data_IF_406498641067
#
_entry.id   IF_406498641067
#
_cell.length_a   1.000
_cell.length_b   1.000
_cell.length_c   1.000
_cell.angle_alpha   90.00
_cell.angle_beta   90.00
_cell.angle_gamma   90.00
#
_symmetry.space_group_name_H-M   'P 1'
#
loop_
_entity.id
_entity.type
_entity.pdbx_description
1 polymer ?
#
# COMPACT_ATOMS: atom_id res chain seq x y z
N UNK A 1 -5.93 3.35 15.53
CA UNK A 1 -5.33 3.41 14.27
C UNK A 1 -3.85 3.55 14.12
N UNK A 2 -2.49 3.17 13.55
CA UNK A 2 -1.05 3.65 13.32
C UNK A 2 -0.84 4.13 11.26
N UNK A 3 0.29 5.83 12.07
CA UNK A 3 0.78 5.86 10.41
C UNK A 3 0.89 4.91 9.59
N UNK A 4 1.48 4.17 10.19
CA UNK A 4 2.02 2.17 9.67
C UNK A 4 0.49 1.63 8.91
N UNK A 5 -0.20 1.59 9.28
CA UNK A 5 -0.94 0.64 8.91
C UNK A 5 -2.07 1.69 8.07
N UNK A 6 -1.74 2.95 7.68
CA UNK A 6 -2.25 3.87 6.84
C UNK A 6 -1.14 4.04 5.39
N UNK A 7 0.22 4.21 5.65
CA UNK A 7 0.91 4.25 4.58
C UNK A 7 1.19 2.77 4.02
N UNK A 8 1.07 1.33 4.95
CA UNK A 8 1.00 0.46 4.29
C UNK A 8 -0.72 -0.13 3.50
N UNK A 9 -1.53 0.52 3.57
CA UNK A 9 -2.78 0.24 2.88
C UNK A 9 -3.09 0.15 1.42
N UNK A 10 -3.10 -0.93 0.78
CA UNK A 10 -3.05 -1.06 -0.67
C UNK A 10 -4.33 -0.61 -1.64
N UNK A 11 -5.22 0.24 -0.71
CA UNK A 11 -6.41 0.98 -1.64
C UNK A 11 -5.49 2.19 -1.98
N UNK A 12 -4.68 2.90 -1.74
CA UNK A 12 -3.99 3.80 -2.14
C UNK A 12 -3.13 3.89 -3.23
N UNK A 13 -2.67 2.31 -4.32
CA UNK A 13 -2.37 2.04 -5.03
C UNK A 13 -3.53 1.38 -5.90
N UNK A 14 -4.77 1.37 -5.77
CA UNK A 14 -5.68 0.99 -6.27
C UNK A 14 -6.20 -0.67 -6.24
N UNK A 15 -5.81 -1.26 -5.11
CA UNK A 15 -5.91 -2.63 -4.82
C UNK A 15 -6.41 -2.83 -3.71
N UNK A 16 -7.73 -3.30 -3.42
CA UNK A 16 -8.36 -3.99 -2.52
C UNK A 16 -8.23 -5.09 -2.13
N UNK A 17 -8.60 -5.25 -0.76
CA UNK A 17 -7.97 -6.63 -0.15
C UNK A 17 -9.38 -7.12 0.80
N UNK A 18 -9.80 -8.14 0.44
CA UNK A 18 -10.69 -8.61 1.51
C UNK A 18 -10.88 -10.19 1.42
N UNK A 19 -11.10 -11.24 2.88
CA UNK A 19 -10.31 -12.29 3.21
C UNK A 19 -9.17 -12.52 2.32
N UNK A 20 -8.35 -11.98 2.69
CA UNK A 20 -7.16 -12.74 2.08
C UNK A 20 -7.12 -12.92 0.66
N UNK A 21 -8.26 -12.30 -0.73
CA UNK A 21 -8.45 -12.21 -1.71
C UNK A 21 -7.93 -10.82 -2.48
N UNK A 22 -6.69 -10.29 -3.20
CA UNK A 22 -6.32 -8.73 -4.00
C UNK A 22 -6.94 -8.99 -5.24
N UNK A 23 -7.85 -7.53 -5.35
CA UNK A 23 -8.57 -7.23 -6.36
C UNK A 23 -8.41 -5.86 -7.07
N UNK A 24 -8.25 -5.35 -8.32
CA UNK A 24 -8.20 -4.35 -8.81
C UNK A 24 -9.20 -3.22 -8.52
N UNK A 25 -9.09 -1.95 -7.49
CA UNK A 25 -9.89 -1.41 -7.78
C UNK A 25 -10.61 -0.45 -8.51
N UNK A 26 -12.03 -0.15 -8.59
CA UNK A 26 -12.68 0.84 -9.28
C UNK A 26 -12.12 2.02 -9.45
N UNK A 27 -11.62 2.83 -8.20
CA UNK A 27 -10.94 4.04 -8.57
C UNK A 27 -9.62 4.29 -8.95
N UNK A 28 -9.24 5.52 -8.98
CA UNK A 28 -8.14 5.66 -9.53
C UNK A 28 -6.73 5.31 -8.40
N UNK A 29 -5.37 4.88 -8.50
CA UNK A 29 -4.57 5.12 -7.53
C UNK A 29 -4.56 6.66 -7.01
N UNK A 30 -4.24 6.88 -5.73
CA UNK A 30 -3.89 8.34 -5.01
C UNK A 30 -2.37 8.22 -5.12
N UNK A 31 -1.51 7.04 -4.96
CA UNK A 31 -0.65 7.48 -5.18
C UNK A 31 0.39 6.07 -6.44
N UNK A 32 1.16 6.05 -7.02
CA UNK A 32 2.04 5.28 -7.30
C UNK A 32 2.48 4.43 -7.31
N UNK A 33 2.62 2.86 -7.01
CA UNK A 33 3.29 1.65 -6.85
C UNK A 33 4.37 2.05 -6.43
N UNK A 34 5.56 3.03 -7.28
CA UNK A 34 6.45 2.89 -7.18
C UNK A 34 6.78 3.30 -5.56
N UNK A 35 5.94 4.29 -5.19
CA UNK A 35 6.59 5.45 -4.32
C UNK A 35 5.84 4.61 -2.99
N UNK A 36 4.53 3.58 -2.75
CA UNK A 36 4.11 3.20 -1.93
C UNK A 36 4.97 1.65 -1.57
N UNK A 37 6.20 1.05 -2.36
CA UNK A 37 6.89 0.07 -2.43
C UNK A 37 8.17 1.06 -1.48
N UNK A 38 9.00 2.01 -2.06
CA UNK A 38 9.69 2.71 -1.29
C UNK A 38 9.52 3.28 -0.28
N UNK A 39 8.17 3.34 0.57
CA UNK A 39 7.90 3.63 1.24
C UNK A 39 7.57 2.95 2.64
N UNK A 40 7.22 1.28 2.17
CA UNK A 40 7.04 -0.38 3.02
C UNK A 40 8.44 -0.40 3.23
N UNK A 41 9.42 -0.24 2.06
CA UNK A 41 10.88 -0.69 2.34
C UNK A 41 11.21 0.49 3.19
N UNK A 42 11.56 1.51 3.35
CA UNK A 42 11.65 2.83 4.60
C UNK A 42 11.28 2.11 6.07
N UNK A 43 9.69 1.88 5.95
CA UNK A 43 9.32 1.23 7.62
C UNK A 43 9.30 -0.13 7.56
N UNK A 44 9.81 -1.20 6.59
CA UNK A 44 10.37 -2.35 7.25
C UNK A 44 11.77 -2.74 7.91
N UNK A 45 12.28 -1.38 8.09
CA UNK A 45 13.49 -1.04 8.88
C UNK A 45 14.93 -1.97 7.67
N UNK A 46 14.01 -2.79 6.73
CA UNK A 46 15.42 -3.31 5.86
C UNK A 46 15.94 -2.46 5.29
N UNK A 47 17.16 -1.77 5.51
CA UNK A 47 17.99 -0.98 5.03
C UNK A 47 18.86 -2.25 4.18
N UNK A 48 18.64 -1.95 2.75
CA UNK A 48 19.61 -2.88 1.59
C UNK A 48 20.90 -2.45 2.11
#
# INVERSE_FOLDING_TARGET
MTIKNILNNKTYIGRIVHNGVETKATHPPIVSTRLWNRCNQMLSGKRG
#
